data_IF_830824864277
#
_entry.id   IF_830824864277
#
_cell.length_a   1.000
_cell.length_b   1.000
_cell.length_c   1.000
_cell.angle_alpha   90.00
_cell.angle_beta   90.00
_cell.angle_gamma   90.00
#
_symmetry.space_group_name_H-M   'P 1'
#
loop_
_entity.id
_entity.type
_entity.pdbx_description
1 polymer ?
#
# COMPACT_ATOMS: atom_id res chain seq x y z
N UNK A 1 -11.60 -58.75 8.39
CA UNK A 1 -10.65 -57.70 7.36
C UNK A 1 -9.77 -57.14 8.32
N UNK A 2 -8.48 -56.54 8.91
CA UNK A 2 -8.22 -55.03 9.33
C UNK A 2 -8.62 -53.94 8.19
N UNK A 3 -8.57 -53.10 9.75
CA UNK A 3 -9.46 -51.27 8.86
C UNK A 3 -7.56 -51.16 8.26
N UNK A 4 -7.61 -50.43 7.13
CA UNK A 4 -6.74 -49.70 6.90
C UNK A 4 -6.34 -48.23 7.14
N UNK A 5 -5.78 -48.14 8.02
CA UNK A 5 -5.25 -46.65 8.45
C UNK A 5 -5.33 -45.88 7.16
N UNK A 6 -6.11 -44.86 7.05
CA UNK A 6 -6.13 -43.51 6.62
C UNK A 6 -5.23 -42.31 6.80
N UNK A 7 -3.94 -42.41 7.13
CA UNK A 7 -3.18 -40.90 6.90
C UNK A 7 -4.25 -39.69 6.41
N UNK A 8 -4.94 -38.87 7.12
CA UNK A 8 -5.12 -37.65 6.24
C UNK A 8 -4.00 -36.86 6.42
N UNK A 9 -3.68 -36.82 5.21
CA UNK A 9 -2.65 -35.77 4.32
C UNK A 9 -3.22 -34.10 4.44
N UNK A 10 -2.92 -33.39 5.41
CA UNK A 10 -3.42 -31.72 5.54
C UNK A 10 -2.85 -31.39 4.47
N UNK A 11 -3.41 -31.10 3.89
CA UNK A 11 -2.67 -29.91 2.41
C UNK A 11 -1.79 -29.06 3.27
N UNK A 12 -0.42 -28.86 2.73
CA UNK A 12 0.43 -28.61 3.26
C UNK A 12 -0.11 -26.57 2.49
N UNK A 13 -0.45 -25.79 2.94
CA UNK A 13 -0.63 -24.42 2.25
C UNK A 13 0.65 -24.30 2.03
N UNK A 14 1.34 -24.54 1.19
CA UNK A 14 2.39 -23.31 0.34
C UNK A 14 1.91 -22.27 0.27
N UNK A 15 2.84 -21.83 1.51
CA UNK A 15 2.42 -20.15 1.21
C UNK A 15 3.86 -19.70 0.70
N UNK A 16 4.28 -20.22 -0.32
CA UNK A 16 4.87 -19.32 -1.56
C UNK A 16 4.23 -18.59 -2.06
N UNK A 17 3.77 -17.05 -1.53
CA UNK A 17 3.85 -16.26 -2.87
C UNK A 17 4.62 -15.88 -3.21
N UNK A 18 4.49 -16.25 -4.36
CA UNK A 18 5.10 -15.97 -5.49
C UNK A 18 5.32 -14.12 -5.63
N UNK A 19 5.85 -13.37 -5.02
CA UNK A 19 5.99 -12.39 -5.36
C UNK A 19 6.26 -11.72 -6.92
N UNK A 20 4.41 -11.46 -7.60
CA UNK A 20 4.98 -11.21 -8.97
C UNK A 20 5.26 -9.90 -9.03
N UNK A 21 6.75 -10.23 -10.08
CA UNK A 21 7.50 -8.72 -9.92
C UNK A 21 6.82 -7.54 -10.75
N UNK A 22 5.87 -6.71 -9.65
CA UNK A 22 5.32 -5.84 -10.30
C UNK A 22 5.39 -4.49 -10.22
N UNK A 23 5.43 -3.73 -11.31
CA UNK A 23 6.39 -2.48 -11.83
C UNK A 23 6.12 -1.35 -10.63
N UNK A 24 4.87 -1.67 -10.15
CA UNK A 24 5.01 -0.52 -9.16
C UNK A 24 5.18 -0.64 -7.30
N UNK A 25 5.56 -2.23 -7.12
CA UNK A 25 6.40 -2.59 -5.99
C UNK A 25 7.53 -3.38 -6.27
N UNK A 26 8.48 -2.76 -5.12
CA UNK A 26 9.72 -3.65 -5.13
C UNK A 26 10.12 -4.14 -3.79
N UNK A 27 10.56 -5.28 -3.05
CA UNK A 27 10.60 -5.94 -2.25
C UNK A 27 12.32 -5.47 -1.59
N UNK A 28 12.08 -4.78 -0.66
CA UNK A 28 13.52 -4.43 -0.30
C UNK A 28 14.11 -5.15 1.30
N UNK A 29 15.59 -4.57 1.22
CA UNK A 29 15.85 -5.31 2.35
C UNK A 29 17.03 -6.45 2.51
N UNK A 30 17.86 -6.86 3.19
CA UNK A 30 18.29 -8.52 3.48
C UNK A 30 17.14 -9.18 3.29
N UNK A 31 16.09 -9.18 3.74
CA UNK A 31 14.94 -10.27 4.07
C UNK A 31 13.71 -9.92 2.96
N UNK A 32 14.18 -9.19 1.89
CA UNK A 32 12.89 -8.62 1.16
C UNK A 32 11.67 -8.44 1.89
N UNK A 33 11.42 -7.88 2.92
CA UNK A 33 10.44 -7.83 3.48
C UNK A 33 9.73 -5.99 3.62
N UNK A 34 10.64 -5.45 3.08
CA UNK A 34 10.35 -3.99 3.28
C UNK A 34 9.71 -3.63 1.91
N UNK A 35 8.19 -3.12 1.59
CA UNK A 35 7.73 -2.84 0.30
C UNK A 35 8.36 -1.19 -0.07
N UNK A 36 8.42 -1.21 -1.32
CA UNK A 36 8.62 0.41 -2.08
C UNK A 36 7.84 0.35 -3.08
N UNK A 37 7.08 1.46 -2.80
CA UNK A 37 6.01 1.91 -3.71
C UNK A 37 6.84 2.46 -5.23
N UNK A 38 6.46 2.11 -6.21
CA UNK A 38 7.15 2.89 -7.51
C UNK A 38 5.61 3.54 -7.94
N UNK A 39 5.96 4.88 -8.29
CA UNK A 39 4.73 5.79 -8.86
C UNK A 39 4.91 6.32 -10.25
N UNK A 40 4.27 5.82 -11.32
CA UNK A 40 4.58 6.24 -12.61
C UNK A 40 3.78 7.64 -13.30
N UNK A 41 4.10 8.51 -13.75
CA UNK A 41 3.42 9.91 -14.39
C UNK A 41 2.53 9.27 -15.26
N UNK A 42 2.77 8.32 -15.99
CA UNK A 42 2.62 7.93 -17.16
C UNK A 42 0.95 7.14 -17.15
N UNK A 43 0.70 6.53 -15.58
CA UNK A 43 -0.50 6.09 -15.66
C UNK A 43 -1.60 6.84 -15.62
N UNK A 44 -1.44 8.05 -15.12
CA UNK A 44 -2.56 8.79 -15.60
C UNK A 44 -2.83 9.46 -16.81
N UNK A 45 -2.20 8.88 -17.93
CA UNK A 45 -2.28 9.19 -19.73
C UNK A 45 -2.70 7.66 -20.24
N UNK A 46 -1.95 6.84 -19.90
CA UNK A 46 -1.85 4.98 -20.34
C UNK A 46 -3.29 4.95 -20.12
N UNK A 47 -4.15 4.80 -18.63
CA UNK A 47 -5.03 4.07 -18.19
C UNK A 47 -4.88 2.49 -18.14
N UNK A 48 -3.70 2.00 -17.97
CA UNK A 48 -3.22 0.54 -17.99
C UNK A 48 -3.59 0.06 -16.53
N UNK A 49 -4.26 -1.30 -16.65
CA UNK A 49 -5.15 -1.55 -15.64
C UNK A 49 -3.77 -2.10 -14.29
N UNK A 50 -2.87 -2.49 -15.35
CA UNK A 50 -2.05 -2.98 -14.33
C UNK A 50 -1.38 -2.26 -13.12
N UNK A 51 -1.14 -1.46 -13.26
CA UNK A 51 -0.92 -0.14 -12.53
C UNK A 51 -1.71 0.22 -11.07
N UNK A 52 -3.08 -0.18 -10.89
CA UNK A 52 -3.90 -0.15 -10.12
C UNK A 52 -3.77 -1.39 -9.41
N UNK A 53 -3.55 -2.60 -9.83
CA UNK A 53 -3.73 -3.90 -9.30
C UNK A 53 -2.99 -3.98 -8.00
N UNK A 54 -1.99 -3.10 -7.73
CA UNK A 54 -0.93 -3.29 -5.92
C UNK A 54 -1.95 -2.09 -5.21
N UNK A 55 -2.44 -1.50 -5.63
CA UNK A 55 -3.07 -0.29 -4.81
C UNK A 55 -5.24 -1.26 -4.08
N UNK A 56 -5.40 -1.76 -5.24
CA UNK A 56 -6.63 -2.25 -4.90
C UNK A 56 -6.85 -3.95 -4.45
N UNK A 57 -5.52 -4.21 -4.56
CA UNK A 57 -5.20 -5.55 -3.66
C UNK A 57 -5.17 -5.61 -2.32
N UNK A 58 -4.48 -4.66 -1.97
CA UNK A 58 -4.09 -4.52 -0.79
C UNK A 58 -4.76 -3.40 -0.18
N UNK A 59 -6.10 -2.75 -0.42
CA UNK A 59 -6.55 -2.08 -0.20
C UNK A 59 -6.11 -0.82 0.19
N UNK A 60 -5.34 -0.24 -0.52
CA UNK A 60 -3.85 1.00 -0.23
C UNK A 60 -5.07 2.41 -0.24
N UNK A 61 -4.98 3.27 0.55
CA UNK A 61 -5.38 4.59 1.07
C UNK A 61 -4.33 5.53 1.19
N UNK A 62 -5.15 6.88 0.96
CA UNK A 62 -4.35 7.83 1.40
C UNK A 62 -5.65 8.87 1.43
N UNK A 63 -4.53 9.85 2.21
CA UNK A 63 -5.71 11.52 2.60
C UNK A 63 -4.97 12.72 2.10
N UNK A 64 -5.89 13.93 1.72
CA UNK A 64 -5.07 15.02 1.52
C UNK A 64 -5.30 15.90 2.60
N UNK A 65 -4.30 16.73 3.10
CA UNK A 65 -4.83 17.46 4.21
C UNK A 65 -4.27 18.92 3.77
N UNK A 66 -5.02 20.17 3.96
CA UNK A 66 -4.60 21.32 4.19
C UNK A 66 -3.76 21.75 2.38
N UNK A 67 -4.56 21.06 1.32
CA UNK A 67 -4.01 21.31 0.03
C UNK A 67 -4.87 20.76 -0.89
N UNK A 68 -5.04 21.05 -1.99
CA UNK A 68 -5.38 20.38 -3.21
C UNK A 68 -4.79 19.06 -4.03
N UNK A 69 -3.47 19.63 -4.05
CA UNK A 69 -2.47 18.09 -4.80
C UNK A 69 -2.81 17.44 -5.71
N UNK A 70 -3.27 18.09 -7.05
CA UNK A 70 -4.45 17.50 -7.71
C UNK A 70 -3.45 16.11 -8.18
N UNK A 71 -2.25 16.87 -9.03
CA UNK A 71 -1.40 15.88 -9.65
C UNK A 71 -0.97 14.42 -8.50
N UNK A 72 -0.76 15.05 -7.44
CA UNK A 72 -0.33 13.38 -6.13
C UNK A 72 -2.06 12.89 -6.08
N UNK A 73 -3.21 13.76 -5.87
CA UNK A 73 -4.42 12.69 -6.12
C UNK A 73 -4.33 12.16 -7.25
N UNK A 74 -4.16 12.53 -8.52
CA UNK A 74 -4.31 11.76 -9.86
C UNK A 74 -3.33 10.80 -9.64
N UNK A 75 -2.06 10.92 -9.49
CA UNK A 75 -1.10 9.54 -9.00
C UNK A 75 -1.35 8.49 -8.37
N UNK A 76 -1.99 8.81 -7.17
CA UNK A 76 -2.03 8.00 -6.14
C UNK A 76 -3.71 7.10 -6.61
N UNK A 77 -5.06 7.79 -6.81
CA UNK A 77 -5.53 6.75 -7.68
C UNK A 77 -5.38 6.34 -9.16
N UNK A 78 -5.08 6.92 -9.84
CA UNK A 78 -4.10 5.79 -11.45
C UNK A 78 -3.31 4.80 -10.58
N UNK A 79 -2.96 4.68 -9.43
CA UNK A 79 -2.06 3.33 -9.09
C UNK A 79 -3.24 2.20 -8.12
N UNK A 80 -4.22 2.54 -8.13
CA UNK A 80 -5.42 2.29 -7.55
C UNK A 80 -5.50 2.38 -5.83
N UNK A 81 -4.55 3.34 -5.74
CA UNK A 81 -5.38 3.96 -3.78
C UNK A 81 -6.48 4.43 -3.96
N UNK A 82 -7.43 4.52 -2.77
CA UNK A 82 -8.80 4.93 -2.44
C UNK A 82 -8.72 6.15 -1.78
N UNK A 83 -8.94 7.60 -2.22
CA UNK A 83 -9.35 8.22 -0.87
C UNK A 83 -9.89 8.41 0.45
N UNK A 84 -9.54 8.42 1.16
CA UNK A 84 -10.79 8.11 2.49
C UNK A 84 -11.02 9.85 3.03
N UNK A 85 -11.64 10.24 3.67
CA UNK A 85 -12.15 11.11 4.40
C UNK A 85 -10.65 11.72 5.24
N UNK A 86 -10.33 12.77 5.21
CA UNK A 86 -9.70 14.17 6.10
C UNK A 86 -9.27 13.43 7.80
N UNK A 87 -10.39 12.87 7.89
CA UNK A 87 -10.65 12.63 9.56
C UNK A 87 -10.48 11.02 9.47
N UNK A 88 -10.37 10.28 8.53
CA UNK A 88 -9.94 8.98 8.69
C UNK A 88 -8.68 8.57 9.61
N UNK A 89 -8.81 7.60 10.58
CA UNK A 89 -7.64 7.23 10.77
C UNK A 89 -6.93 6.01 10.24
N UNK A 90 -7.66 5.37 9.11
CA UNK A 90 -7.41 3.94 8.33
C UNK A 90 -7.03 4.50 7.24
N UNK A 91 -5.70 4.91 6.66
CA UNK A 91 -5.01 5.40 5.50
C UNK A 91 -3.66 5.01 5.51
N UNK A 92 -2.76 4.79 4.48
CA UNK A 92 -1.43 4.76 4.38
C UNK A 92 -0.45 5.84 4.10
N UNK A 93 -0.70 6.36 3.16
CA UNK A 93 -0.63 8.14 2.86
C UNK A 93 -1.36 8.73 3.26
N UNK A 94 -0.55 10.01 4.20
CA UNK A 94 -1.29 11.43 4.43
C UNK A 94 -0.46 12.54 3.45
N UNK A 95 -0.91 12.94 2.88
CA UNK A 95 -0.06 14.20 2.20
C UNK A 95 -0.73 15.63 2.23
N UNK A 96 0.03 16.33 3.33
CA UNK A 96 -0.43 17.94 3.81
C UNK A 96 0.42 18.56 3.32
N UNK A 97 -0.03 20.05 3.23
CA UNK A 97 0.22 20.86 2.86
C UNK A 97 0.98 21.86 3.42
N UNK A 98 1.09 21.23 4.96
CA UNK A 98 1.68 22.39 6.12
C UNK A 98 2.25 20.94 6.71
N UNK A 99 3.52 21.41 7.89
CA UNK A 99 3.62 20.47 8.17
C UNK A 99 2.76 20.51 9.79
N UNK A 100 2.56 19.10 9.87
CA UNK A 100 2.02 18.67 11.23
C UNK A 100 2.29 18.83 12.59
N UNK A 101 1.65 18.68 14.07
CA UNK A 101 2.19 19.08 15.40
C UNK A 101 2.72 17.95 15.50
N UNK A 102 3.46 18.08 16.35
CA UNK A 102 4.86 17.27 16.67
C UNK A 102 3.67 15.97 17.40
N UNK A 103 2.49 16.18 18.09
CA UNK A 103 1.44 14.65 18.61
C UNK A 103 0.81 14.17 17.95
N UNK A 104 0.77 15.01 16.58
CA UNK A 104 -0.34 14.00 15.21
C UNK A 104 0.89 12.56 15.10
N UNK A 105 2.16 13.05 14.52
CA UNK A 105 3.08 12.47 14.16
C UNK A 105 3.45 11.55 15.03
N UNK A 106 3.65 11.52 16.49
CA UNK A 106 3.11 10.83 17.52
C UNK A 106 2.56 9.35 17.84
N UNK A 107 1.30 9.83 17.23
CA UNK A 107 -0.26 8.71 17.09
C UNK A 107 -0.36 8.15 15.90
N UNK A 108 0.83 8.37 14.57
CA UNK A 108 0.87 7.38 13.37
C UNK A 108 1.19 6.21 13.54
N UNK A 109 0.61 5.13 13.25
CA UNK A 109 0.98 3.85 13.06
C UNK A 109 2.43 3.73 11.94
N UNK A 110 2.72 2.14 12.30
CA UNK A 110 4.03 1.86 11.50
C UNK A 110 3.94 1.80 10.24
N UNK A 111 3.30 1.87 10.00
CA UNK A 111 2.39 1.26 8.30
C UNK A 111 1.98 2.63 7.75
N UNK A 112 2.08 4.16 8.35
CA UNK A 112 1.57 5.12 8.20
C UNK A 112 2.82 6.25 7.53
N UNK A 113 2.60 6.52 6.28
CA UNK A 113 3.37 7.81 6.06
C UNK A 113 2.71 8.98 5.58
N UNK A 114 3.85 10.12 5.82
CA UNK A 114 3.58 11.50 5.91
C UNK A 114 4.58 12.21 4.72
N UNK A 115 4.36 13.50 4.37
CA UNK A 115 4.88 13.49 3.42
C UNK A 115 6.22 15.18 3.86
N UNK A 116 5.93 15.20 5.77
CA UNK A 116 6.67 15.98 5.96
C UNK A 116 7.56 15.71 7.61
N UNK A 117 8.62 15.93 7.22
CA UNK A 117 9.68 15.56 8.90
C UNK A 117 9.23 16.33 9.83
N UNK A 118 9.41 15.86 11.40
CA UNK A 118 9.12 16.93 12.12
C UNK A 118 9.52 18.32 12.27
N UNK A 119 9.44 19.29 12.84
CA UNK A 119 9.92 20.55 12.91
C UNK A 119 10.12 20.62 14.38
#
# INVERSE_FOLDING_TARGET
MPEVIQDKVDPEISSEDEHEDHPCIVWSGLSRKIPVLLFYAETIVSKDGNFRSIGERHNLAFKIVRTESRLVRSILTSHGFHEVHPNSSDFNLMWTGSHLKPHLLRSLQDFQKVNHFPR
#
